data_IF_044928042772
#
_entry.id   IF_044928042772
#
_cell.length_a   1.000
_cell.length_b   1.000
_cell.length_c   1.000
_cell.angle_alpha   90.00
_cell.angle_beta   90.00
_cell.angle_gamma   90.00
#
_symmetry.space_group_name_H-M   'P 1'
#
loop_
_entity.id
_entity.type
_entity.pdbx_description
1 polymer ?
#
# COMPACT_ATOMS: atom_id res chain seq x y z
N UNK A 1 1.20 -16.55 -23.52
CA UNK A 1 0.53 -15.47 -23.13
C UNK A 1 1.37 -15.22 -21.69
N UNK A 2 2.38 -14.10 -21.98
CA UNK A 2 2.46 -13.62 -20.47
C UNK A 2 2.85 -11.91 -20.55
N UNK A 3 1.40 -11.14 -20.72
CA UNK A 3 1.44 -9.84 -20.97
C UNK A 3 0.78 -9.06 -19.51
N UNK A 4 1.38 -9.37 -18.97
CA UNK A 4 1.32 -7.78 -17.83
C UNK A 4 3.17 -7.33 -17.91
N UNK A 5 3.28 -7.20 -19.06
CA UNK A 5 4.44 -6.86 -19.31
C UNK A 5 5.32 -5.93 -18.60
N UNK A 6 6.33 -5.88 -17.92
CA UNK A 6 7.46 -4.77 -16.99
C UNK A 6 6.86 -3.79 -16.47
N UNK A 7 6.34 -4.12 -15.66
CA UNK A 7 6.38 -4.23 -13.97
C UNK A 7 5.65 -3.13 -13.44
N UNK A 8 5.04 -3.30 -12.25
CA UNK A 8 4.13 -2.16 -11.23
C UNK A 8 4.71 -2.08 -9.93
N UNK A 9 5.32 -1.10 -9.67
CA UNK A 9 5.65 -0.55 -8.57
C UNK A 9 5.03 0.01 -7.55
N UNK A 10 4.57 -0.41 -6.44
CA UNK A 10 3.49 -0.35 -5.61
C UNK A 10 4.71 0.20 -4.23
N UNK A 11 4.71 1.62 -4.00
CA UNK A 11 5.30 1.35 -2.42
C UNK A 11 3.91 2.30 -1.62
N UNK A 12 3.78 1.62 -0.33
CA UNK A 12 2.83 1.82 0.85
C UNK A 12 3.49 2.62 1.37
N UNK A 13 2.99 3.50 1.63
CA UNK A 13 3.41 4.91 2.92
C UNK A 13 2.99 3.84 4.18
N UNK A 14 3.86 3.79 5.29
CA UNK A 14 2.62 3.52 6.58
C UNK A 14 2.03 5.00 6.94
N UNK A 15 1.01 4.90 6.98
CA UNK A 15 -0.02 6.45 7.08
C UNK A 15 0.49 6.41 8.74
N UNK A 16 0.68 7.89 8.82
CA UNK A 16 0.62 8.96 10.59
C UNK A 16 0.98 7.84 11.02
N UNK A 17 2.33 7.70 12.35
CA UNK A 17 2.76 7.46 12.70
C UNK A 17 2.45 7.61 14.43
N UNK A 18 1.92 7.64 14.43
CA UNK A 18 0.93 8.56 16.16
C UNK A 18 -0.02 7.71 16.92
N UNK A 19 -0.33 6.95 16.69
CA UNK A 19 -2.11 6.24 17.41
C UNK A 19 -0.68 4.55 17.70
N UNK A 20 0.12 4.63 17.40
CA UNK A 20 0.53 3.08 17.89
C UNK A 20 1.10 3.45 19.24
N UNK A 21 0.20 2.40 20.49
CA UNK A 21 0.60 1.94 21.61
C UNK A 21 1.98 1.47 21.71
N UNK A 22 2.31 1.41 23.09
CA UNK A 22 4.07 1.36 23.57
C UNK A 22 4.49 -0.09 22.95
N UNK A 23 3.53 -0.95 22.92
CA UNK A 23 4.08 -2.84 22.85
C UNK A 23 4.04 -3.03 21.00
N UNK A 24 3.20 -2.26 20.10
CA UNK A 24 2.54 -2.61 18.76
C UNK A 24 3.44 -1.49 17.99
N UNK A 25 4.65 -2.65 16.88
CA UNK A 25 5.30 -1.94 16.16
C UNK A 25 4.63 -1.00 14.62
N UNK A 26 4.95 -0.18 14.59
CA UNK A 26 3.77 1.32 13.73
C UNK A 26 3.11 0.56 12.72
N UNK A 27 4.07 -0.48 11.63
CA UNK A 27 3.72 -1.24 10.62
C UNK A 27 2.59 -1.81 10.64
N UNK A 28 2.72 -2.87 11.85
CA UNK A 28 1.71 -3.64 12.53
C UNK A 28 0.16 -3.42 12.54
N UNK A 29 0.47 -2.22 13.06
CA UNK A 29 -0.66 -1.13 13.70
C UNK A 29 -1.38 -0.80 12.17
N UNK A 30 -0.79 -0.33 11.87
CA UNK A 30 -1.31 0.16 10.10
C UNK A 30 -1.95 -0.89 9.55
N UNK A 31 -1.26 -2.08 8.91
CA UNK A 31 -1.55 -3.09 7.89
C UNK A 31 -2.99 -3.53 9.30
N UNK A 32 -3.20 -3.76 10.18
CA UNK A 32 -4.33 -4.31 11.09
C UNK A 32 -5.14 -3.46 10.80
N UNK A 33 -5.13 -1.97 11.16
CA UNK A 33 -6.32 -0.84 10.62
C UNK A 33 -6.81 -0.81 9.56
N UNK A 34 -6.25 -1.34 8.82
CA UNK A 34 -6.52 -1.37 7.10
C UNK A 34 -7.12 -2.71 6.59
N UNK A 35 -6.41 -3.88 7.72
CA UNK A 35 -6.84 -5.26 7.12
C UNK A 35 -8.77 -5.12 8.02
N UNK A 36 -8.99 -4.58 9.06
CA UNK A 36 -10.25 -4.70 9.84
C UNK A 36 -10.95 -3.76 8.58
N UNK A 37 -10.86 -2.75 8.25
CA UNK A 37 -11.04 -1.78 7.32
C UNK A 37 -11.66 -2.69 5.88
N UNK A 38 -10.64 -2.80 5.54
CA UNK A 38 -11.17 -4.21 4.23
C UNK A 38 -11.93 -5.31 4.74
N UNK A 39 -11.80 -5.97 6.10
CA UNK A 39 -13.02 -6.82 6.29
C UNK A 39 -14.32 -6.60 6.37
N UNK A 40 -14.65 -4.91 6.44
CA UNK A 40 -15.87 -4.04 6.88
C UNK A 40 -16.31 -4.11 5.51
N UNK A 41 -15.30 -3.63 4.69
CA UNK A 41 -15.97 -2.86 3.47
C UNK A 41 -15.54 -3.33 2.12
N UNK A 42 -14.91 -4.86 2.13
CA UNK A 42 -14.72 -5.68 1.11
C UNK A 42 -13.24 -5.00 -0.22
N UNK A 43 -13.37 -3.45 0.24
CA UNK A 43 -11.74 -3.43 -0.51
C UNK A 43 -11.10 -2.25 0.56
N UNK A 44 -9.71 -2.34 0.69
CA UNK A 44 -9.12 -0.88 1.66
C UNK A 44 -8.49 0.06 0.16
N UNK A 45 -8.11 0.78 -0.47
CA UNK A 45 -7.09 2.19 -0.22
C UNK A 45 -5.97 2.42 0.58
N UNK A 46 -4.90 2.18 -0.16
CA UNK A 46 -3.50 2.68 0.89
C UNK A 46 -3.14 3.53 -0.26
N UNK A 47 -2.52 4.57 0.64
CA UNK A 47 -1.82 5.58 -0.22
C UNK A 47 -0.64 5.80 -0.57
N UNK A 48 0.49 6.37 -1.34
CA UNK A 48 1.61 6.81 -1.72
C UNK A 48 2.19 7.95 -2.31
N UNK A 49 3.18 7.89 -1.46
CA UNK A 49 4.26 9.39 -1.84
C UNK A 49 4.85 9.11 -3.49
N UNK A 50 5.37 7.56 -3.12
CA UNK A 50 5.59 7.46 -4.92
C UNK A 50 4.55 7.54 -5.84
N UNK A 51 5.41 8.41 -7.06
CA UNK A 51 4.46 8.21 -8.36
C UNK A 51 5.19 6.75 -8.95
N UNK A 52 3.75 6.29 -9.70
CA UNK A 52 3.28 5.31 -10.00
C UNK A 52 2.41 5.69 -11.71
N UNK A 53 2.91 4.01 -12.05
CA UNK A 53 2.07 4.34 -13.50
C UNK A 53 0.62 3.57 -12.88
N UNK A 54 -0.61 3.75 -13.57
CA UNK A 54 -1.51 3.73 -13.28
C UNK A 54 -1.65 1.67 -13.71
N UNK A 55 -2.36 1.51 -12.56
CA UNK A 55 -2.21 0.25 -12.42
C UNK A 55 -3.77 -0.49 -13.07
N UNK A 56 -4.17 -1.40 -13.61
CA UNK A 56 -5.59 -2.45 -13.21
C UNK A 56 -5.64 -3.76 -13.53
N UNK A 57 -6.08 -4.67 -12.42
CA UNK A 57 -5.63 -5.97 -12.02
C UNK A 57 -6.71 -7.04 -11.94
N UNK A 58 -7.02 -7.68 -11.83
CA UNK A 58 -6.54 -8.30 -10.66
C UNK A 58 -4.82 -9.09 -10.43
N UNK A 59 -3.73 -8.03 -9.96
CA UNK A 59 -2.88 -8.55 -9.73
C UNK A 59 -2.03 -9.53 -8.18
N UNK A 60 -1.20 -9.76 -7.35
CA UNK A 60 -0.75 -9.85 -6.54
C UNK A 60 0.63 -8.93 -6.14
N UNK A 61 0.22 -8.83 -5.09
CA UNK A 61 1.14 -8.01 -3.93
C UNK A 61 1.57 -8.17 -2.85
N UNK A 62 2.85 -7.49 -2.12
CA UNK A 62 3.22 -8.53 -1.29
C UNK A 62 3.74 -7.17 -0.25
N UNK A 63 3.24 -7.38 1.11
CA UNK A 63 3.65 -6.08 1.84
C UNK A 63 5.09 -6.51 2.75
N UNK A 64 5.69 -5.64 3.09
CA UNK A 64 6.64 -5.94 3.99
C UNK A 64 7.16 -4.77 4.85
N UNK A 65 7.25 -5.18 6.35
CA UNK A 65 7.60 -4.51 7.28
C UNK A 65 8.76 -3.37 7.51
N UNK A 66 9.27 -2.00 7.58
CA UNK A 66 10.55 -2.09 7.84
C UNK A 66 11.37 -2.61 9.01
N UNK A 67 10.29 -3.06 10.31
CA UNK A 67 11.17 -3.84 11.00
C UNK A 67 10.66 -5.19 11.80
N UNK A 68 11.25 -6.08 11.95
CA UNK A 68 12.89 -6.35 11.28
C UNK A 68 12.94 -5.91 10.28
N UNK A 69 14.05 -5.42 9.69
CA UNK A 69 13.86 -4.75 8.04
C UNK A 69 13.92 -6.11 7.01
N UNK A 70 13.25 -6.09 5.89
CA UNK A 70 13.27 -7.23 4.97
C UNK A 70 12.51 -7.86 4.93
N UNK A 71 11.47 -8.28 6.28
CA UNK A 71 10.39 -9.66 6.10
C UNK A 71 9.51 -8.87 5.32
N UNK A 72 8.79 -9.52 4.56
CA UNK A 72 7.64 -9.55 3.55
C UNK A 72 6.89 -10.88 4.60
N UNK A 73 5.83 -10.04 5.29
CA UNK A 73 4.78 -11.18 5.35
C UNK A 73 3.52 -10.72 5.29
N UNK A 74 3.02 -10.29 4.20
CA UNK A 74 1.87 -10.41 3.56
C UNK A 74 2.18 -10.34 2.14
N UNK A 75 0.53 -11.15 1.35
CA UNK A 75 0.20 -11.01 0.36
C UNK A 75 -0.92 -10.39 -0.07
N UNK A 76 -1.26 -10.05 -0.96
CA UNK A 76 -2.56 -9.02 -1.12
C UNK A 76 -3.03 -9.32 -2.60
N UNK A 77 -4.47 -9.12 -3.18
CA UNK A 77 -4.87 -8.99 -4.36
C UNK A 77 -4.94 -7.56 -4.37
N UNK A 78 -4.20 -6.82 -5.56
CA UNK A 78 -4.94 -5.55 -6.01
C UNK A 78 -5.58 -5.11 -7.29
N UNK A 79 -6.34 -4.73 -6.76
CA UNK A 79 -7.66 -4.19 -7.99
C UNK A 79 -6.59 -3.49 -9.13
N UNK A 80 -6.43 -2.11 -8.41
CA UNK A 80 -5.69 -1.10 -9.11
C UNK A 80 -5.09 -0.19 -8.40
N UNK A 81 -3.78 0.49 -9.51
CA UNK A 81 -2.69 1.52 -8.86
C UNK A 81 -3.62 2.52 -9.68
N UNK A 82 -4.49 3.42 -8.97
CA UNK A 82 -4.78 4.85 -9.25
C UNK A 82 -3.74 6.22 -8.30
N UNK A 83 -3.62 7.12 -9.86
CA UNK A 83 -3.43 8.90 -9.52
C UNK A 83 -4.35 9.06 -8.24
N UNK A 84 -3.97 10.07 -7.69
CA UNK A 84 -4.79 10.54 -6.72
C UNK A 84 -6.02 11.65 -7.62
N UNK A 85 -5.78 12.06 -8.67
CA UNK A 85 -6.71 13.39 -9.09
C UNK A 85 -7.53 12.43 -9.90
N UNK A 86 -7.18 11.29 -10.61
CA UNK A 86 -8.41 10.52 -11.08
C UNK A 86 -9.26 9.74 -9.74
N UNK A 87 -8.64 9.58 -8.98
CA UNK A 87 -9.49 9.07 -7.52
C UNK A 87 -10.82 10.07 -7.34
N UNK A 88 -10.16 11.45 -7.14
CA UNK A 88 -11.07 12.65 -6.73
C UNK A 88 -12.04 12.32 -7.50
N UNK A 89 -12.23 11.96 -8.97
CA UNK A 89 -12.89 11.88 -10.02
C UNK A 89 -14.38 10.68 -9.60
N UNK A 90 -13.98 9.69 -8.84
CA UNK A 90 -14.54 8.85 -8.73
C UNK A 90 -15.07 8.33 -7.53
N UNK A 91 -15.89 9.24 -6.91
CA UNK A 91 -16.49 9.76 -5.53
C UNK A 91 -17.20 8.43 -5.03
N UNK A 92 -17.74 6.88 -5.78
CA UNK A 92 -18.08 5.77 -5.68
C UNK A 92 -16.49 5.06 -5.58
N UNK A 93 -15.55 5.31 -5.39
CA UNK A 93 -14.39 4.68 -4.68
C UNK A 93 -13.72 5.40 -3.63
N UNK A 94 -14.52 6.46 -2.91
CA UNK A 94 -14.09 7.01 -1.72
C UNK A 94 -14.43 5.96 -0.46
N UNK A 95 -15.69 5.29 -0.64
CA UNK A 95 -15.70 4.37 0.39
C UNK A 95 -15.22 3.74 0.76
N UNK A 96 -13.82 3.14 -0.22
CA UNK A 96 -13.33 2.24 0.19
C UNK A 96 -12.12 2.72 1.05
N UNK A 97 -11.70 4.45 1.57
CA UNK A 97 -10.97 5.47 1.47
C UNK A 97 -10.61 5.70 3.04
N UNK A 98 -10.36 4.68 4.10
CA UNK A 98 -10.16 4.70 5.55
C UNK A 98 -10.51 6.32 6.10
N UNK A 99 -10.83 6.83 6.74
CA UNK A 99 -11.02 7.74 7.89
C UNK A 99 -10.25 8.72 8.16
N UNK A 100 -8.68 7.98 8.56
CA UNK A 100 -7.73 7.97 9.03
C UNK A 100 -6.50 7.88 8.15
N UNK A 101 -6.85 7.91 7.01
CA UNK A 101 -5.95 8.63 5.12
C UNK A 101 -6.76 9.35 4.44
N UNK A 102 -8.08 9.62 4.88
CA UNK A 102 -8.70 11.12 4.17
C UNK A 102 -7.92 12.35 3.89
N UNK A 103 -7.21 12.69 4.90
CA UNK A 103 -5.95 13.55 5.06
C UNK A 103 -4.78 13.57 3.58
N UNK A 104 -4.82 12.34 3.57
CA UNK A 104 -3.62 12.29 2.37
C UNK A 104 -4.27 11.96 0.89
N UNK A 105 -5.75 12.08 0.74
CA UNK A 105 -5.82 12.54 -0.16
C UNK A 105 -6.62 13.45 -0.35
N UNK A 106 -6.72 14.83 0.52
CA UNK A 106 -7.54 16.04 0.42
C UNK A 106 -6.49 16.68 0.21
N UNK A 107 -5.36 16.63 0.81
CA UNK A 107 -4.56 17.47 1.12
C UNK A 107 -4.40 18.42 2.56
N UNK A 108 -5.43 18.04 3.61
CA UNK A 108 -5.82 18.76 4.60
C UNK A 108 -6.15 18.01 5.32
N UNK A 109 -5.80 18.19 6.91
CA UNK A 109 -6.31 17.51 7.90
C UNK A 109 -7.95 18.20 8.59
N UNK A 110 -8.49 17.47 9.34
CA UNK A 110 -9.71 17.93 9.29
C UNK A 110 -10.06 19.38 10.00
N UNK A 111 -8.75 19.81 10.65
CA UNK A 111 -9.06 21.02 11.49
C UNK A 111 -8.32 21.98 10.64
N UNK A 112 -7.98 22.00 9.12
CA UNK A 112 -7.94 22.65 7.97
C UNK A 112 -6.46 23.12 7.83
N UNK A 113 -5.28 22.57 8.43
CA UNK A 113 -3.86 22.56 8.26
C UNK A 113 -3.98 21.70 7.17
N UNK A 114 -2.91 22.30 6.33
CA UNK A 114 -2.47 21.48 5.45
C UNK A 114 -1.68 20.45 5.19
N UNK A 115 -2.09 19.62 4.79
CA UNK A 115 -1.26 18.03 4.71
C UNK A 115 -1.04 17.68 2.79
N UNK A 116 0.73 16.63 2.93
CA UNK A 116 0.93 16.64 1.76
C UNK A 116 0.24 15.28 0.92
N UNK A 117 -0.89 15.86 0.55
CA UNK A 117 -0.91 14.56 -0.07
C UNK A 117 -0.56 13.49 -1.23
N UNK A 118 -0.76 12.69 -1.05
CA UNK A 118 -0.35 10.93 -1.80
C UNK A 118 -0.66 10.79 -3.17
N UNK A 119 -0.04 10.75 -4.21
CA UNK A 119 -0.03 11.21 -5.43
C UNK A 119 -0.56 10.01 -6.13
N UNK A 120 -0.47 8.45 -5.74
CA UNK A 120 -1.06 7.41 -5.91
C UNK A 120 -1.83 6.48 -4.81
N UNK A 121 -2.31 5.82 -5.19
CA UNK A 121 -3.44 4.97 -4.48
C UNK A 121 -3.51 3.42 -4.85
N UNK A 122 -3.28 2.79 -4.04
CA UNK A 122 -3.61 1.40 -4.19
C UNK A 122 -5.15 0.72 -3.81
N UNK A 123 -5.65 -0.15 -4.26
CA UNK A 123 -6.86 -0.63 -3.83
C UNK A 123 -6.66 -2.17 -3.96
N UNK A 124 -6.94 -2.49 -2.31
CA UNK A 124 -6.52 -3.98 -1.91
C UNK A 124 -7.86 -4.45 -1.52
N UNK A 125 -7.99 -5.73 -2.43
CA UNK A 125 -9.18 -6.65 -2.28
C UNK A 125 -9.20 -7.33 -1.28
N UNK A 126 -8.24 -7.93 -0.72
CA UNK A 126 -7.66 -9.21 0.50
C UNK A 126 -6.57 -9.13 0.41
N UNK A 127 -6.04 -9.28 1.54
CA UNK A 127 -4.75 -9.79 1.89
C UNK A 127 -4.47 -11.27 2.96
N UNK A 128 -3.15 -12.06 2.75
CA UNK A 128 -3.26 -12.60 4.16
C UNK A 128 -2.01 -12.61 4.70
N UNK A 129 -1.69 -13.24 5.80
CA UNK A 129 -0.45 -13.15 6.21
C UNK A 129 0.30 -14.41 5.78
N UNK A 130 1.62 -14.04 5.43
CA UNK A 130 2.52 -15.39 4.68
C UNK A 130 2.87 -16.32 5.90
N UNK A 131 2.61 -18.03 6.01
CA UNK A 131 2.77 -18.67 6.86
C UNK A 131 3.98 -18.74 7.23
N UNK A 132 5.27 -18.39 5.81
CA UNK A 132 6.44 -18.05 6.11
C UNK A 132 7.07 -17.04 5.38
N UNK A 133 7.62 -16.43 5.90
CA UNK A 133 8.03 -14.29 5.66
C UNK A 133 8.80 -14.45 5.20
N UNK A 134 9.00 -14.04 3.67
CA UNK A 134 9.86 -14.31 2.65
C UNK A 134 10.98 -12.89 2.80
N UNK A 135 12.11 -13.31 2.23
CA UNK A 135 13.20 -12.08 2.55
C UNK A 135 13.00 -10.59 1.69
N UNK A 136 13.27 -9.76 1.67
CA UNK A 136 12.71 -8.83 0.87
C UNK A 136 13.74 -8.52 -0.46
N UNK A 137 14.80 -9.30 0.03
CA UNK A 137 15.89 -9.66 -1.00
C UNK A 137 15.32 -10.54 -2.43
N UNK A 138 14.49 -11.46 -1.84
CA UNK A 138 14.10 -12.36 -2.98
C UNK A 138 13.08 -11.75 -3.96
N UNK A 139 12.92 -10.54 -3.31
CA UNK A 139 12.12 -9.76 -4.83
C UNK A 139 12.82 -8.55 -5.56
N UNK A 140 12.56 -8.81 -6.86
CA UNK A 140 13.56 -7.43 -7.90
C UNK A 140 12.55 -6.77 -7.85
N UNK A 141 13.24 -5.29 -8.16
CA UNK A 141 11.82 -4.64 -8.62
C UNK A 141 12.18 -4.43 -9.98
N UNK A 142 11.06 -3.43 -10.29
CA UNK A 142 11.15 -3.53 -12.03
C UNK A 142 12.06 -3.00 -12.87
N UNK A 143 12.97 -2.17 -12.69
CA UNK A 143 14.24 -2.04 -13.22
C UNK A 143 15.26 -3.29 -13.42
N UNK A 144 14.54 -4.17 -12.74
CA UNK A 144 15.96 -5.48 -12.49
C UNK A 144 16.75 -5.67 -11.82
N UNK A 145 16.90 -4.40 -10.76
CA UNK A 145 17.40 -3.92 -9.54
C UNK A 145 16.92 -4.86 -8.42
N UNK A 146 17.92 -5.21 -7.51
CA UNK A 146 17.75 -5.55 -6.29
C UNK A 146 17.30 -4.71 -5.39
N UNK A 147 16.66 -5.13 -4.61
CA UNK A 147 15.89 -4.12 -3.52
C UNK A 147 17.14 -4.14 -2.03
N UNK A 148 18.10 -2.73 -2.32
CA UNK A 148 19.05 -2.72 -1.62
C UNK A 148 18.58 -1.95 0.14
N UNK A 149 18.29 -0.86 -0.52
CA UNK A 149 17.69 0.35 0.53
C UNK A 149 15.93 1.12 0.56
N UNK A 150 15.90 -0.02 1.78
CA UNK A 150 14.54 0.29 1.98
C UNK A 150 14.10 1.46 2.74
N UNK A 151 13.19 2.81 2.26
CA UNK A 151 12.48 4.01 2.49
C UNK A 151 11.36 3.85 2.40
N UNK A 152 10.70 3.43 3.28
CA UNK A 152 8.93 3.49 2.38
C UNK A 152 8.54 2.38 2.13
N UNK A 153 7.35 1.55 2.55
CA UNK A 153 6.48 0.17 2.62
C UNK A 153 6.34 0.16 1.44
N UNK A 154 6.01 -1.05 0.82
CA UNK A 154 6.17 -1.57 -0.50
C UNK A 154 4.67 -2.64 -0.85
N UNK A 155 4.52 -3.01 -2.24
CA UNK A 155 3.82 -4.02 -3.06
C UNK A 155 4.56 -4.49 -3.96
N UNK A 156 5.23 -5.70 -3.97
CA UNK A 156 5.63 -6.53 -4.83
C UNK A 156 4.90 -7.28 -5.72
N UNK A 157 5.04 -7.24 -7.05
CA UNK A 157 4.20 -8.34 -7.79
C UNK A 157 5.02 -9.06 -8.80
N UNK A 158 6.02 -9.91 -8.27
CA UNK A 158 6.37 -10.97 -8.52
C UNK A 158 7.29 -11.80 -7.70
N UNK A 159 6.87 -13.19 -7.53
CA UNK A 159 7.96 -14.26 -6.74
C UNK A 159 8.37 -14.78 -7.95
N UNK A 160 9.97 -14.99 -8.42
CA UNK A 160 10.33 -15.78 -8.75
C UNK A 160 9.58 -17.12 -8.62
#
# INVERSE_FOLDING_TARGET
MIDIEKYTNAILWPANLNEAGPDMPREEADVKANRNFLEDNGAVYWDTSAKRKELRGPFEGYIYNTLPIGKVEWKCIIEFVINRDRLLEMPEEHIYIPDFRKQCLEGHFDDGRKHYPSQNWIKILKFEKLRNPLKLQDFIKLDGTTVKNVRGGFVYIIRP
#
